data_IF_826679525688
#
_entry.id   IF_826679525688
#
_cell.length_a   1.000
_cell.length_b   1.000
_cell.length_c   1.000
_cell.angle_alpha   90.00
_cell.angle_beta   90.00
_cell.angle_gamma   90.00
#
_symmetry.space_group_name_H-M   'P 1'
#
loop_
_entity.id
_entity.type
_entity.pdbx_description
1 polymer ?
#
# COMPACT_ATOMS: atom_id res chain seq x y z
N UNK A 1 8.08 -34.46 -59.74
CA UNK A 1 7.20 -35.10 -60.98
C UNK A 1 6.30 -36.29 -60.24
N UNK A 2 5.02 -36.00 -60.15
CA UNK A 2 4.39 -37.43 -60.34
C UNK A 2 4.17 -38.31 -58.64
N UNK A 3 3.12 -37.80 -57.66
CA UNK A 3 2.16 -39.03 -58.27
C UNK A 3 2.35 -40.45 -58.33
N UNK A 4 1.36 -41.65 -57.54
CA UNK A 4 -0.34 -41.19 -57.43
C UNK A 4 -1.00 -42.13 -56.39
N UNK A 5 -2.00 -42.08 -55.79
CA UNK A 5 -2.96 -43.20 -54.49
C UNK A 5 -1.95 -43.59 -53.53
N UNK A 6 -3.16 -44.41 -52.49
CA UNK A 6 -4.20 -44.65 -52.11
C UNK A 6 -4.65 -46.06 -51.26
N UNK A 7 -5.60 -46.02 -50.42
CA UNK A 7 -6.39 -47.31 -49.81
C UNK A 7 -6.10 -48.54 -49.05
N UNK A 8 -7.16 -48.75 -48.20
CA UNK A 8 -7.88 -48.07 -47.71
C UNK A 8 -8.90 -49.04 -46.26
N UNK A 9 -9.39 -48.98 -45.82
CA UNK A 9 -11.03 -50.03 -44.79
C UNK A 9 -10.17 -50.97 -43.56
N UNK A 10 -10.68 -50.75 -42.55
CA UNK A 10 -11.65 -50.63 -41.37
C UNK A 10 -12.50 -51.67 -41.05
N UNK A 11 -12.74 -52.44 -39.84
CA UNK A 11 -13.94 -53.25 -39.45
C UNK A 11 -13.82 -53.46 -37.63
N UNK A 12 -14.76 -53.44 -37.17
CA UNK A 12 -14.86 -53.79 -35.69
C UNK A 12 -15.92 -54.82 -35.97
N UNK A 13 -15.47 -55.85 -34.54
CA UNK A 13 -16.70 -57.05 -34.19
C UNK A 13 -16.36 -57.25 -32.44
N UNK A 14 -17.64 -57.50 -31.82
CA UNK A 14 -17.82 -57.99 -30.70
C UNK A 14 -17.55 -59.91 -30.10
N UNK A 15 -17.71 -59.74 -29.08
CA UNK A 15 -18.55 -61.02 -28.89
C UNK A 15 -18.49 -61.31 -27.06
N UNK A 16 -19.14 -61.61 -26.29
CA UNK A 16 -19.38 -61.58 -24.92
C UNK A 16 -19.84 -62.87 -24.17
N UNK A 17 -20.16 -62.08 -22.78
CA UNK A 17 -20.01 -63.30 -21.48
C UNK A 17 -20.54 -64.55 -21.75
N UNK A 18 -20.18 -65.57 -20.85
CA UNK A 18 -21.00 -65.81 -19.71
C UNK A 18 -20.72 -65.87 -17.96
N UNK A 19 -21.68 -66.43 -16.98
CA UNK A 19 -21.13 -66.74 -15.55
C UNK A 19 -21.12 -67.79 -14.92
N UNK A 20 -21.28 -68.05 -13.78
CA UNK A 20 -21.53 -68.97 -12.31
C UNK A 20 -20.23 -69.34 -12.03
N UNK A 21 -19.88 -69.57 -10.87
CA UNK A 21 -20.66 -69.33 -9.49
C UNK A 21 -20.12 -70.65 -8.10
N UNK A 22 -19.95 -70.08 -7.17
CA UNK A 22 -19.92 -70.48 -5.97
C UNK A 22 -19.13 -71.25 -5.35
N UNK A 23 -17.88 -71.29 -4.07
CA UNK A 23 -18.29 -72.55 -3.58
C UNK A 23 -17.62 -71.91 -2.31
N UNK A 24 -17.90 -72.71 -1.22
CA UNK A 24 -18.04 -71.83 1.01
C UNK A 24 -16.80 -72.66 1.70
N UNK A 25 -16.28 -72.17 2.08
CA UNK A 25 -15.75 -71.79 3.93
C UNK A 25 -14.75 -73.01 3.94
N UNK A 26 -13.82 -72.87 4.95
CA UNK A 26 -13.81 -72.00 5.90
C UNK A 26 -11.98 -72.08 6.58
N UNK A 27 -11.62 -71.00 6.89
CA UNK A 27 -10.36 -70.73 7.30
C UNK A 27 -10.46 -70.06 9.19
N UNK A 28 -9.94 -70.95 9.89
CA UNK A 28 -9.55 -71.09 11.19
C UNK A 28 -7.51 -70.44 11.13
N UNK A 29 -7.71 -69.41 11.68
CA UNK A 29 -6.45 -68.44 11.25
C UNK A 29 -5.46 -69.29 12.24
N UNK A 30 -4.22 -69.14 11.59
CA UNK A 30 -2.41 -69.14 13.09
C UNK A 30 -2.12 -68.43 13.27
N UNK A 31 -2.14 -68.43 14.64
CA UNK A 31 -1.24 -67.25 15.06
C UNK A 31 0.07 -66.72 14.65
N UNK A 32 0.09 -65.14 14.01
CA UNK A 32 1.40 -64.49 13.91
C UNK A 32 1.91 -63.43 14.79
N UNK A 33 2.57 -63.67 14.88
CA UNK A 33 3.26 -62.92 16.44
C UNK A 33 3.38 -61.86 15.69
N UNK A 34 2.60 -60.43 16.40
CA UNK A 34 3.01 -58.50 15.70
C UNK A 34 4.39 -58.47 16.23
N UNK A 35 4.74 -57.56 15.48
CA UNK A 35 6.12 -57.06 15.70
C UNK A 35 5.37 -55.50 16.19
N UNK A 36 6.57 -55.36 16.75
CA UNK A 36 5.78 -53.80 17.71
C UNK A 36 5.95 -52.83 16.91
N UNK A 37 5.05 -51.77 17.24
CA UNK A 37 3.97 -51.06 16.42
C UNK A 37 5.08 -49.48 16.41
N UNK A 38 5.38 -48.63 15.32
CA UNK A 38 6.09 -47.28 15.43
C UNK A 38 5.43 -46.48 16.23
N UNK A 39 6.44 -45.80 16.86
CA UNK A 39 5.85 -44.61 18.37
C UNK A 39 5.16 -43.65 17.28
N UNK A 40 3.68 -43.22 18.19
CA UNK A 40 2.66 -42.34 17.08
C UNK A 40 3.05 -41.32 17.24
N UNK A 41 2.98 -41.05 15.98
CA UNK A 41 2.87 -39.57 15.31
C UNK A 41 2.84 -38.45 16.55
N UNK A 42 2.85 -36.93 16.88
CA UNK A 42 3.07 -36.52 17.31
C UNK A 42 1.74 -35.65 16.81
N UNK A 43 0.37 -35.50 17.28
CA UNK A 43 -0.59 -35.08 16.64
C UNK A 43 -0.73 -33.47 16.83
N UNK A 44 -0.71 -33.18 14.76
CA UNK A 44 -0.62 -31.52 15.17
C UNK A 44 -1.75 -30.69 16.08
N UNK A 45 -1.36 -30.00 16.62
CA UNK A 45 -2.27 -29.27 17.82
C UNK A 45 -3.36 -28.31 16.96
N UNK A 46 -4.53 -29.06 17.29
CA UNK A 46 -5.80 -28.75 16.67
C UNK A 46 -5.80 -27.32 17.41
N UNK A 47 -6.09 -26.02 16.02
CA UNK A 47 -6.21 -24.73 15.74
C UNK A 47 -7.60 -24.75 17.36
N UNK A 48 -7.43 -24.15 18.47
CA UNK A 48 -8.27 -23.57 19.46
C UNK A 48 -8.71 -22.75 18.93
N UNK A 49 -10.26 -22.99 19.07
CA UNK A 49 -11.76 -21.63 18.74
C UNK A 49 -10.89 -20.62 19.71
N UNK A 50 -11.23 -19.60 18.91
CA UNK A 50 -10.74 -17.92 18.50
C UNK A 50 -11.88 -17.99 19.77
N UNK A 51 -11.39 -17.78 21.15
CA UNK A 51 -12.13 -17.20 22.11
C UNK A 51 -13.32 -15.55 21.48
N UNK A 52 -14.47 -15.90 21.82
CA UNK A 52 -15.80 -14.45 21.18
C UNK A 52 -15.01 -13.32 21.38
N UNK A 53 -14.15 -12.80 20.86
CA UNK A 53 -13.51 -11.30 21.55
C UNK A 53 -14.86 -10.57 21.22
N UNK A 54 -15.23 -9.67 22.74
CA UNK A 54 -16.54 -9.07 22.88
C UNK A 54 -16.88 -8.04 21.90
N UNK A 55 -18.09 -8.25 21.59
CA UNK A 55 -18.29 -7.43 19.88
C UNK A 55 -18.15 -6.02 20.73
N UNK A 56 -17.61 -4.74 20.30
CA UNK A 56 -17.54 -3.33 20.76
C UNK A 56 -19.10 -3.12 20.58
N UNK A 57 -19.80 -2.67 21.25
CA UNK A 57 -20.58 -1.93 21.41
C UNK A 57 -21.27 -0.88 20.47
N UNK A 58 -22.41 -0.99 19.53
CA UNK A 58 -22.89 -0.41 18.60
C UNK A 58 -22.58 0.91 18.00
N UNK A 59 -22.62 1.18 19.34
CA UNK A 59 -22.94 2.82 19.26
C UNK A 59 -21.06 3.85 19.00
N UNK A 60 -20.12 3.22 18.97
CA UNK A 60 -18.51 3.16 19.23
C UNK A 60 -18.34 4.05 17.70
N UNK A 61 -18.13 5.46 17.72
CA UNK A 61 -17.61 5.80 16.47
C UNK A 61 -17.04 5.09 15.26
N UNK A 62 -17.12 4.86 14.11
CA UNK A 62 -15.91 4.09 13.12
C UNK A 62 -15.21 4.43 13.11
N UNK A 63 -13.91 3.39 13.57
CA UNK A 63 -12.60 3.80 13.12
C UNK A 63 -11.76 2.95 12.04
N UNK A 64 -11.19 4.23 11.93
CA UNK A 64 -9.89 3.56 10.27
C UNK A 64 -8.29 3.96 11.00
N UNK A 65 -7.45 2.70 11.32
CA UNK A 65 -5.94 2.70 12.04
C UNK A 65 -5.12 3.27 10.53
N UNK A 66 -4.44 4.35 11.31
CA UNK A 66 -3.69 4.88 10.15
C UNK A 66 -4.15 6.12 9.24
N UNK A 67 -5.25 6.23 9.28
CA UNK A 67 -6.05 7.55 8.72
C UNK A 67 -5.31 8.82 8.76
N UNK A 68 -4.77 8.82 9.35
CA UNK A 68 -3.92 10.18 9.78
C UNK A 68 -2.53 10.03 9.53
N UNK A 69 -1.97 8.92 9.49
CA UNK A 69 -0.52 9.01 8.62
C UNK A 69 -0.40 9.29 7.69
N UNK A 70 1.37 9.78 7.77
CA UNK A 70 1.99 9.78 6.38
C UNK A 70 2.74 9.55 5.77
N UNK A 71 3.10 8.92 4.32
CA UNK A 71 3.68 8.24 3.49
C UNK A 71 5.09 8.17 4.18
N UNK A 72 5.93 6.83 4.20
CA UNK A 72 7.11 6.50 4.60
C UNK A 72 7.11 5.28 3.52
N UNK A 73 8.43 4.79 3.87
CA UNK A 73 8.87 3.49 3.01
C UNK A 73 8.20 2.36 3.37
N UNK A 74 8.49 2.09 4.96
CA UNK A 74 7.80 1.42 5.57
C UNK A 74 6.70 0.92 6.06
N UNK A 75 5.28 1.79 5.58
CA UNK A 75 4.04 2.05 6.16
C UNK A 75 3.25 1.90 4.89
N UNK A 76 3.38 1.29 3.63
CA UNK A 76 2.78 1.43 2.31
C UNK A 76 1.25 0.37 3.06
N UNK A 77 1.52 -1.00 3.57
CA UNK A 77 0.21 -1.35 3.98
C UNK A 77 -0.85 -0.86 4.70
N UNK A 78 -0.17 -0.48 5.75
CA UNK A 78 -1.13 1.12 6.92
C UNK A 78 -1.71 1.45 5.96
N UNK A 79 -1.29 2.23 5.03
CA UNK A 79 -1.97 3.34 4.77
C UNK A 79 -3.13 2.82 3.33
N UNK A 80 -2.76 1.84 2.95
CA UNK A 80 -3.55 1.19 2.21
C UNK A 80 -4.72 0.51 2.88
N UNK A 81 -4.56 0.03 4.38
CA UNK A 81 -5.61 -0.33 4.88
C UNK A 81 -6.22 1.00 5.34
N UNK A 82 -5.73 1.84 5.86
CA UNK A 82 -6.37 3.46 6.31
C UNK A 82 -7.86 3.68 4.94
N UNK A 83 -7.00 3.64 3.62
CA UNK A 83 -7.68 4.03 2.94
C UNK A 83 -9.13 3.01 2.41
N UNK A 84 -8.50 1.83 2.66
CA UNK A 84 -9.99 0.48 2.22
C UNK A 84 -11.04 1.07 3.37
N UNK A 85 -10.51 1.13 4.47
CA UNK A 85 -11.37 1.12 5.99
C UNK A 85 -12.28 3.12 5.41
N UNK A 86 -11.87 3.80 5.38
CA UNK A 86 -12.10 5.06 4.43
C UNK A 86 -13.27 4.84 3.66
N UNK A 87 -12.92 4.50 2.83
CA UNK A 87 -13.42 3.85 1.24
C UNK A 87 -15.24 3.48 1.50
N UNK A 88 -15.26 1.94 2.35
CA UNK A 88 -16.06 1.67 2.95
C UNK A 88 -17.21 1.84 4.12
N UNK A 89 -16.89 2.92 5.26
CA UNK A 89 -17.44 4.35 5.47
C UNK A 89 -17.99 4.64 4.66
N UNK A 90 -17.47 5.26 3.85
CA UNK A 90 -18.40 6.19 2.83
C UNK A 90 -19.37 5.75 2.47
N UNK A 91 -18.99 3.99 1.30
CA UNK A 91 -19.65 3.17 0.99
C UNK A 91 -20.90 2.96 1.75
N UNK A 92 -20.75 2.47 2.77
CA UNK A 92 -21.55 1.94 3.91
C UNK A 92 -22.55 2.88 4.53
N UNK A 93 -22.37 4.08 4.24
CA UNK A 93 -23.59 5.27 4.74
C UNK A 93 -23.83 5.39 3.79
N UNK A 94 -23.88 5.49 2.45
CA UNK A 94 -25.11 5.74 1.57
C UNK A 94 -25.23 4.41 0.80
N UNK A 95 -25.39 2.75 2.01
CA UNK A 95 -25.58 1.64 1.46
C UNK A 95 -25.60 1.08 0.40
N UNK A 96 -23.94 0.90 -0.11
CA UNK A 96 -23.59 0.64 -1.15
C UNK A 96 -22.74 -0.11 -0.51
N UNK A 97 -22.62 -1.50 -1.47
CA UNK A 97 -21.30 -2.74 -1.14
C UNK A 97 -20.44 -2.24 -0.91
N UNK A 98 -19.24 -2.74 0.00
CA UNK A 98 -18.35 -2.77 0.35
C UNK A 98 -17.42 -3.19 -0.71
N UNK A 99 -16.35 -2.48 -0.54
CA UNK A 99 -15.33 -2.83 -1.84
C UNK A 99 -14.23 -4.13 -1.13
N UNK A 100 -13.39 -5.03 -1.36
CA UNK A 100 -11.97 -5.39 -1.28
C UNK A 100 -11.01 -5.08 -1.57
N UNK A 101 -9.74 -5.34 -1.57
CA UNK A 101 -8.67 -4.80 -2.17
C UNK A 101 -8.42 -6.60 -2.90
N UNK A 102 -8.01 -5.77 -4.10
CA UNK A 102 -7.41 -7.07 -5.00
C UNK A 102 -5.76 -6.53 -5.37
N UNK A 103 -5.22 -7.63 -4.85
CA UNK A 103 -3.86 -7.25 -5.14
C UNK A 103 -3.02 -7.00 -6.34
N UNK A 104 -3.74 -7.46 -7.68
CA UNK A 104 -3.05 -6.73 -9.15
C UNK A 104 -3.07 -5.87 -9.49
N UNK A 105 -4.96 -5.29 -8.40
CA UNK A 105 -4.99 -3.34 -8.75
C UNK A 105 -3.71 -2.92 -7.88
N UNK A 106 -3.76 -3.71 -6.40
CA UNK A 106 -2.34 -3.04 -5.72
C UNK A 106 -1.29 -2.88 -6.49
N UNK A 107 -0.85 -4.15 -7.70
CA UNK A 107 0.39 -3.84 -7.79
C UNK A 107 0.51 -2.45 -9.50
N UNK A 108 -0.98 -2.95 -9.83
CA UNK A 108 -0.84 -1.79 -11.17
C UNK A 108 -0.88 -0.12 -10.44
N UNK A 109 -1.38 -0.12 -9.13
CA UNK A 109 -1.68 1.26 -8.78
C UNK A 109 -0.49 1.52 -8.37
N UNK A 110 -0.04 0.92 -7.82
CA UNK A 110 1.67 1.16 -6.74
C UNK A 110 3.10 1.14 -7.98
N UNK A 111 2.81 0.88 -9.19
CA UNK A 111 3.43 0.87 -10.62
C UNK A 111 3.23 2.28 -10.84
N UNK A 112 2.53 2.95 -10.93
CA UNK A 112 1.98 4.31 -11.57
C UNK A 112 2.13 5.09 -10.61
N UNK A 113 1.44 4.68 -9.10
CA UNK A 113 2.37 5.44 -8.35
C UNK A 113 3.58 6.36 -8.23
N UNK A 114 4.72 5.05 -8.24
CA UNK A 114 6.22 5.11 -8.47
C UNK A 114 6.45 5.63 -9.80
N UNK A 115 5.84 5.67 -11.00
CA UNK A 115 6.34 5.99 -12.14
C UNK A 115 6.12 7.57 -12.07
N UNK A 116 4.74 8.01 -11.81
CA UNK A 116 4.19 9.46 -11.50
C UNK A 116 5.85 10.23 -10.85
N UNK A 117 6.11 9.50 -9.99
CA UNK A 117 7.03 10.14 -9.16
C UNK A 117 8.33 10.01 -9.73
N UNK A 118 8.86 9.04 -10.17
CA UNK A 118 10.14 8.94 -10.67
C UNK A 118 10.50 9.61 -11.94
N UNK A 119 9.25 9.54 -12.64
CA UNK A 119 9.00 10.73 -14.26
C UNK A 119 8.91 11.65 -14.23
N UNK A 120 8.21 12.11 -12.84
CA UNK A 120 7.87 13.59 -12.45
C UNK A 120 6.59 13.98 -12.96
N UNK A 121 5.70 13.10 -13.48
CA UNK A 121 4.54 13.74 -13.79
C UNK A 121 3.28 13.59 -13.02
N UNK A 122 2.29 14.10 -13.40
CA UNK A 122 0.94 13.79 -12.29
C UNK A 122 -0.36 13.62 -13.52
N UNK A 123 -0.40 12.95 -13.47
CA UNK A 123 -1.75 12.29 -15.02
C UNK A 123 -2.52 11.20 -14.52
N UNK A 124 -2.84 10.58 -15.34
CA UNK A 124 -4.26 9.59 -15.40
C UNK A 124 -3.35 8.44 -16.58
N UNK A 125 -3.00 9.44 -17.61
CA UNK A 125 -1.80 8.90 -18.77
C UNK A 125 -0.49 8.90 -18.83
N UNK A 126 -0.16 7.68 -18.51
CA UNK A 126 1.37 7.52 -18.31
C UNK A 126 2.03 7.76 -19.23
N UNK A 127 3.08 8.43 -19.74
CA UNK A 127 3.88 8.96 -20.54
C UNK A 127 4.53 7.96 -21.73
N UNK A 128 4.67 8.43 -22.90
CA UNK A 128 5.32 6.68 -23.53
C UNK A 128 7.22 6.80 -22.90
N UNK A 129 7.96 6.07 -22.93
CA UNK A 129 7.27 4.15 -23.30
C UNK A 129 6.43 4.21 -21.62
N UNK A 130 5.27 3.20 -21.75
CA UNK A 130 4.69 3.30 -21.25
C UNK A 130 5.06 1.25 -20.93
N UNK A 131 5.33 1.08 -20.34
CA UNK A 131 5.67 -0.56 -20.52
C UNK A 131 4.30 -1.73 -19.58
N UNK A 132 3.49 -1.10 -18.92
CA UNK A 132 2.65 -1.17 -17.77
C UNK A 132 1.35 -0.76 -19.05
N UNK A 133 1.68 -0.02 -20.15
CA UNK A 133 0.26 0.67 -20.42
C UNK A 133 0.20 2.21 -20.17
N UNK A 134 -0.32 2.75 -20.70
CA UNK A 134 -0.48 4.23 -20.94
C UNK A 134 -2.06 4.73 -19.91
N UNK A 135 -2.84 3.38 -19.86
CA UNK A 135 -4.07 4.08 -19.45
C UNK A 135 -4.61 3.08 -18.40
N UNK A 136 -5.69 3.63 -17.18
CA UNK A 136 -6.04 2.63 -15.99
C UNK A 136 -5.70 1.05 -15.97
N UNK A 137 -6.92 1.16 -17.21
CA UNK A 137 -7.44 -0.01 -17.48
C UNK A 137 -6.84 -0.96 -18.17
N UNK A 138 -5.46 -0.28 -19.11
CA UNK A 138 -4.37 -1.11 -19.53
C UNK A 138 -3.35 -1.63 -18.14
N UNK A 139 -3.29 -0.71 -17.47
CA UNK A 139 -1.81 -0.74 -15.96
C UNK A 139 -2.35 -2.25 -15.28
N UNK A 140 -3.92 -2.45 -15.16
CA UNK A 140 -4.97 -3.66 -14.64
C UNK A 140 -4.39 -4.78 -15.41
N UNK A 141 -4.87 -4.49 -16.46
CA UNK A 141 -5.00 -5.90 -17.14
C UNK A 141 -3.30 -6.27 -17.34
N UNK A 142 -2.41 -5.53 -17.55
CA UNK A 142 -1.01 -5.70 -17.44
C UNK A 142 -0.36 -6.19 -15.94
N UNK A 143 -1.16 -5.72 -14.88
CA UNK A 143 -0.82 -6.76 -13.63
C UNK A 143 -2.35 -8.27 -14.00
N UNK A 144 -2.68 -8.74 -14.57
CA UNK A 144 -3.54 -9.48 -14.87
C UNK A 144 -5.05 -9.32 -14.00
N UNK A 145 -5.36 -8.28 -13.66
CA UNK A 145 -6.85 -8.26 -13.31
C UNK A 145 -7.87 -8.20 -14.81
N UNK A 146 -8.89 -9.30 -14.63
CA UNK A 146 -9.48 -9.46 -15.61
C UNK A 146 -10.96 -8.46 -16.28
N UNK A 147 -10.91 -7.56 -15.30
CA UNK A 147 -12.35 -6.77 -15.23
C UNK A 147 -12.04 -5.00 -15.82
N UNK A 148 -12.84 -4.45 -16.00
CA UNK A 148 -12.65 -3.09 -16.24
C UNK A 148 -12.14 -2.27 -15.18
N UNK A 149 -10.96 -1.39 -15.50
CA UNK A 149 -11.01 -0.22 -14.14
C UNK A 149 -10.54 0.64 -14.71
N UNK A 150 -11.16 1.93 -13.32
CA UNK A 150 -10.84 2.97 -13.33
C UNK A 150 -10.20 3.80 -12.08
N UNK A 151 -10.02 5.10 -12.43
CA UNK A 151 -8.53 5.56 -10.97
C UNK A 151 -9.05 6.55 -10.75
N UNK A 152 -8.86 6.96 -9.73
CA UNK A 152 -8.35 8.07 -8.91
C UNK A 152 -7.09 7.86 -8.56
N UNK A 153 -6.44 9.66 -8.58
CA UNK A 153 -5.37 10.03 -8.17
C UNK A 153 -5.05 11.31 -6.73
N UNK A 154 -4.39 11.18 -6.75
CA UNK A 154 -4.00 12.35 -6.04
C UNK A 154 -2.10 12.80 -5.19
N UNK A 155 -2.36 14.00 -4.52
CA UNK A 155 -1.02 14.24 -4.30
C UNK A 155 -1.48 15.09 -2.56
N UNK A 156 -1.70 13.50 -1.92
CA UNK A 156 -1.89 15.02 -0.49
C UNK A 156 -1.23 13.60 0.72
N UNK A 157 -0.94 14.64 2.07
CA UNK A 157 -0.08 13.73 2.62
C UNK A 157 -0.78 12.75 3.94
N UNK A 158 -2.39 11.98 4.01
CA UNK A 158 -2.66 11.28 4.55
C UNK A 158 -3.82 10.23 4.28
N UNK A 159 -4.21 9.43 4.59
CA UNK A 159 -5.57 8.56 3.65
C UNK A 159 -7.11 9.36 4.01
N UNK A 160 -7.11 10.22 5.13
CA UNK A 160 -8.28 10.74 5.38
C UNK A 160 -7.97 12.09 4.38
N UNK A 161 -7.17 12.64 4.58
CA UNK A 161 -7.07 14.01 3.79
C UNK A 161 -7.36 13.36 2.24
N UNK A 162 -6.56 12.40 1.43
CA UNK A 162 -6.94 12.20 0.26
C UNK A 162 -8.48 11.71 0.15
N UNK A 163 -9.37 10.94 0.97
CA UNK A 163 -10.67 10.50 0.89
C UNK A 163 -11.15 11.28 0.70
N UNK A 164 -11.43 12.67 2.03
CA UNK A 164 -11.93 13.59 2.06
C UNK A 164 -12.06 14.76 0.94
N UNK A 165 -10.68 14.62 0.17
CA UNK A 165 -10.41 15.51 -1.28
C UNK A 165 -11.18 14.87 -2.44
N UNK A 166 -11.26 13.08 -2.27
CA UNK A 166 -11.96 12.75 -3.44
C UNK A 166 -13.32 12.67 -2.94
N UNK A 167 -13.83 12.87 -2.44
CA UNK A 167 -15.50 12.79 -1.84
C UNK A 167 -15.78 14.47 -2.05
N UNK A 168 -15.11 15.27 -1.94
CA UNK A 168 -14.99 16.84 -2.03
C UNK A 168 -15.16 17.53 -3.69
N UNK A 169 -15.04 16.11 -4.62
CA UNK A 169 -14.39 16.36 -5.89
C UNK A 169 -15.60 15.65 -6.69
N UNK A 170 -16.23 16.31 -7.69
CA UNK A 170 -17.21 15.15 -7.80
C UNK A 170 -16.99 13.96 -8.97
N UNK A 171 -16.00 14.38 -9.51
CA UNK A 171 -15.72 12.88 -10.04
C UNK A 171 -15.10 11.91 -9.59
N UNK A 172 -13.92 12.25 -8.66
CA UNK A 172 -13.62 11.63 -8.01
C UNK A 172 -14.12 10.76 -7.12
N UNK A 173 -15.61 11.55 -6.07
CA UNK A 173 -16.57 11.06 -5.36
C UNK A 173 -17.26 10.12 -5.90
N UNK A 174 -17.95 10.24 -7.39
CA UNK A 174 -18.70 9.76 -8.39
C UNK A 174 -17.83 7.87 -8.36
N UNK A 175 -16.89 8.38 -8.55
CA UNK A 175 -16.18 6.93 -8.72
C UNK A 175 -15.97 5.99 -7.34
N UNK A 176 -15.65 6.75 -6.30
CA UNK A 176 -15.31 6.29 -4.96
C UNK A 176 -17.19 5.53 -4.53
N UNK A 177 -18.16 6.28 -4.65
CA UNK A 177 -18.96 5.72 -4.33
C UNK A 177 -19.97 4.66 -5.93
N UNK A 178 -19.36 4.43 -6.45
CA UNK A 178 -19.91 3.64 -7.60
C UNK A 178 -20.02 2.05 -7.01
N UNK A 179 -21.84 2.10 -6.82
CA UNK A 179 -22.08 0.61 -6.71
C UNK A 179 -21.59 -0.46 -7.53
N UNK A 180 -21.26 -0.45 -8.66
CA UNK A 180 -20.13 -1.44 -9.91
C UNK A 180 -19.05 -1.82 -9.34
N UNK A 181 -18.11 -0.65 -8.48
CA UNK A 181 -17.17 -0.96 -7.97
C UNK A 181 -17.48 -2.28 -7.25
N UNK A 182 -16.07 -3.26 -7.36
CA UNK A 182 -15.94 -4.49 -6.66
C UNK A 182 -14.85 -4.43 -5.89
N UNK A 183 -13.95 -4.32 -6.64
CA UNK A 183 -12.31 -4.29 -5.69
C UNK A 183 -11.97 -3.09 -6.03
N UNK A 184 -10.58 -3.06 -5.69
CA UNK A 184 -10.11 -1.89 -4.94
C UNK A 184 -8.35 -2.04 -5.43
N UNK A 185 -7.85 -1.12 -5.40
CA UNK A 185 -6.60 -1.50 -5.24
C UNK A 185 -5.25 -0.14 -5.10
N UNK A 186 -5.01 0.00 -4.41
CA UNK A 186 -4.29 1.20 -3.72
C UNK A 186 -2.79 1.24 -4.12
N UNK A 187 -2.01 2.20 -4.93
CA UNK A 187 -0.74 2.53 -4.86
C UNK A 187 -0.70 4.12 -4.02
N UNK A 188 0.71 3.91 -3.05
CA UNK A 188 1.28 4.79 -2.42
C UNK A 188 2.57 5.07 -2.66
N UNK A 189 3.29 6.46 -3.49
CA UNK A 189 4.44 6.45 -3.05
C UNK A 189 4.86 7.98 -2.57
N UNK A 190 5.93 7.44 -1.89
CA UNK A 190 5.61 7.89 -0.13
C UNK A 190 7.24 9.61 -0.26
N UNK A 191 8.11 9.49 -1.17
CA UNK A 191 9.23 10.62 -1.69
C UNK A 191 8.60 11.79 -2.24
N UNK A 192 7.33 11.50 -3.10
CA UNK A 192 6.90 12.89 -3.50
C UNK A 192 5.45 12.91 -2.96
N UNK A 193 4.83 11.92 -2.66
CA UNK A 193 3.36 11.65 -2.44
C UNK A 193 2.44 11.82 -3.29
N UNK A 194 2.34 10.22 -3.77
CA UNK A 194 1.74 10.02 -4.71
C UNK A 194 0.39 8.60 -4.59
N UNK A 195 -0.67 9.29 -4.57
CA UNK A 195 -1.87 7.94 -4.53
C UNK A 195 -2.47 7.72 -6.00
N UNK A 196 -2.37 6.45 -5.92
CA UNK A 196 -3.55 6.08 -6.69
C UNK A 196 -4.41 4.66 -6.65
N UNK A 197 -5.53 5.21 -6.71
CA UNK A 197 -6.95 4.23 -6.15
C UNK A 197 -7.21 3.36 -7.29
N UNK A 198 -7.15 3.01 -7.95
CA UNK A 198 -7.41 1.79 -9.12
C UNK A 198 -8.84 1.34 -8.35
N UNK A 199 -9.95 1.01 -9.39
CA UNK A 199 -11.31 0.43 -8.99
C UNK A 199 -12.02 -0.39 -10.29
N UNK A 200 -11.96 -1.77 -10.00
CA UNK A 200 -12.54 -2.55 -10.75
C UNK A 200 -14.04 -2.43 -10.32
N UNK A 201 -14.23 -2.94 -11.68
CA UNK A 201 -16.09 -3.01 -12.25
C UNK A 201 -16.82 -4.73 -12.28
N UNK A 202 -17.29 -4.92 -11.38
CA UNK A 202 -17.80 -6.38 -11.35
C UNK A 202 -19.08 -6.37 -12.26
N UNK A 203 -19.42 -5.44 -12.93
CA UNK A 203 -20.53 -5.22 -14.00
C UNK A 203 -20.62 -3.75 -14.66
N UNK A 204 -21.00 -3.52 -15.87
CA UNK A 204 -21.27 -2.09 -16.53
C UNK A 204 -22.55 -1.78 -16.09
N UNK A 205 -23.12 -1.47 -14.80
CA UNK A 205 -24.34 -0.69 -14.27
C UNK A 205 -24.15 0.88 -14.14
N UNK A 206 -24.65 1.83 -14.60
CA UNK A 206 -24.52 3.28 -14.75
C UNK A 206 -24.71 3.68 -12.94
N UNK A 207 -24.42 4.72 -12.11
CA UNK A 207 -24.64 5.09 -11.18
C UNK A 207 -26.05 5.64 -11.08
N UNK A 208 -26.94 5.65 -9.82
CA UNK A 208 -27.97 6.43 -9.75
C UNK A 208 -28.13 7.94 -9.34
N UNK A 209 -28.78 8.82 -10.46
CA UNK A 209 -29.22 10.22 -10.17
C UNK A 209 -28.43 10.73 -8.40
N UNK A 210 -28.73 9.89 -7.78
CA UNK A 210 -28.33 10.29 -6.22
C UNK A 210 -27.06 10.47 -5.76
N UNK A 211 -25.85 9.56 -5.87
CA UNK A 211 -25.02 9.75 -6.02
C UNK A 211 -24.58 10.64 -6.78
N UNK A 212 -24.60 10.97 -8.04
CA UNK A 212 -24.28 12.12 -8.71
C UNK A 212 -24.87 13.66 -7.88
N UNK A 213 -25.59 13.21 -7.33
CA UNK A 213 -26.09 14.63 -6.66
C UNK A 213 -25.53 15.20 -5.44
N UNK A 214 -25.26 14.10 -4.91
CA UNK A 214 -24.58 13.39 -3.29
C UNK A 214 -23.12 14.34 -3.68
N UNK A 215 -22.54 13.64 -4.82
CA UNK A 215 -20.78 13.94 -5.44
C UNK A 215 -20.99 15.38 -5.33
N UNK A 216 -21.91 16.30 -6.51
CA UNK A 216 -22.32 17.39 -6.46
C UNK A 216 -21.96 18.49 -5.63
N UNK A 217 -22.87 18.08 -4.30
CA UNK A 217 -22.78 19.30 -2.74
C UNK A 217 -21.25 18.89 -2.24
N UNK A 218 -20.47 17.81 -2.34
CA UNK A 218 -19.55 17.28 -1.30
C UNK A 218 -19.88 16.13 -0.33
N UNK A 219 -19.31 15.39 -0.61
CA UNK A 219 -19.61 13.88 0.11
C UNK A 219 -18.86 13.98 1.42
N UNK A 220 -18.06 14.66 1.57
CA UNK A 220 -17.03 14.50 3.14
C UNK A 220 -17.37 13.83 4.40
N UNK A 221 -18.63 14.54 4.53
CA UNK A 221 -19.36 14.55 5.51
C UNK A 221 -19.77 13.18 6.07
N UNK A 222 -19.69 12.30 4.85
CA UNK A 222 -19.73 10.71 4.73
C UNK A 222 -18.33 10.10 5.69
N UNK A 223 -17.39 10.98 6.24
CA UNK A 223 -16.64 10.56 7.03
C UNK A 223 -16.00 11.08 8.50
N UNK A 224 -17.42 12.38 8.49
CA UNK A 224 -17.44 12.79 9.58
C UNK A 224 -17.45 11.75 10.90
N UNK A 225 -16.73 12.29 12.44
CA UNK A 225 -16.92 11.53 13.32
C UNK A 225 -16.14 9.78 13.26
N UNK A 226 -15.37 9.58 11.87
CA UNK A 226 -14.08 8.78 11.95
C UNK A 226 -12.91 9.28 12.89
N UNK A 227 -12.71 8.21 13.43
CA UNK A 227 -11.22 8.67 14.47
C UNK A 227 -10.21 7.81 14.07
N UNK A 228 -8.94 8.26 13.68
CA UNK A 228 -7.53 7.67 13.75
C UNK A 228 -7.27 7.00 14.98
N UNK A 229 -7.36 5.91 16.21
CA UNK A 229 -6.52 5.49 16.94
C UNK A 229 -5.45 5.23 17.01
N UNK A 230 -4.95 6.29 17.93
CA UNK A 230 -3.80 6.29 18.59
C UNK A 230 -3.09 5.24 18.39
N UNK A 231 -1.79 5.07 17.93
CA UNK A 231 -0.91 3.95 17.95
C UNK A 231 -0.87 3.41 19.56
N UNK A 232 -0.83 2.11 19.47
CA UNK A 232 -0.56 1.49 20.44
C UNK A 232 0.86 2.22 21.39
N UNK A 233 0.61 3.33 22.18
CA UNK A 233 1.92 3.41 23.06
C UNK A 233 2.61 2.34 23.47
N UNK A 234 4.37 2.42 23.01
CA UNK A 234 4.92 1.36 23.57
C UNK A 234 5.78 1.19 24.86
N UNK A 235 5.77 0.22 25.54
CA UNK A 235 5.15 -0.03 27.15
C UNK A 235 6.67 1.10 27.87
N UNK A 236 5.74 1.70 28.55
CA UNK A 236 6.13 2.49 29.05
C UNK A 236 7.90 2.72 30.03
N UNK A 237 7.84 0.99 30.04
CA UNK A 237 9.08 0.67 30.78
C UNK A 237 9.35 -0.85 29.54
N UNK A 238 10.52 -1.11 29.11
CA UNK A 238 11.33 -1.98 29.09
C UNK A 238 11.42 -2.90 30.37
N UNK A 239 11.31 -3.68 30.62
CA UNK A 239 11.56 -4.60 31.95
C UNK A 239 13.06 -4.73 31.55
N UNK A 240 14.68 -4.57 32.22
CA UNK A 240 15.53 -4.79 31.66
C UNK A 240 15.96 -5.92 31.09
N UNK A 241 16.76 -6.23 29.93
CA UNK A 241 16.85 -7.65 29.36
C UNK A 241 17.15 -8.13 30.11
N UNK A 242 16.20 -9.26 30.70
CA UNK A 242 16.65 -10.81 31.20
C UNK A 242 16.92 -11.35 30.24
N UNK A 243 18.34 -11.17 29.54
CA UNK A 243 18.87 -12.20 27.99
C UNK A 243 18.36 -13.91 28.57
N UNK A 244 17.83 -14.43 27.43
CA UNK A 244 18.28 -16.08 28.04
C UNK A 244 19.54 -16.47 28.02
N UNK A 245 19.55 -17.43 28.70
CA UNK A 245 21.15 -17.72 28.33
C UNK A 245 20.67 -19.66 27.46
N UNK A 246 20.27 -19.19 26.59
CA UNK A 246 20.33 -20.52 25.76
C UNK A 246 21.44 -21.41 25.84
N UNK A 247 21.38 -22.18 25.94
CA UNK A 247 22.20 -23.31 25.71
C UNK A 247 22.98 -23.74 24.09
N UNK A 248 24.15 -23.78 23.95
CA UNK A 248 24.69 -23.71 22.75
C UNK A 248 24.31 -25.06 22.18
N UNK A 249 23.36 -25.34 21.06
CA UNK A 249 23.35 -26.63 20.26
C UNK A 249 24.62 -26.97 19.16
N UNK A 250 24.83 -28.12 19.61
CA UNK A 250 25.75 -28.17 18.59
C UNK A 250 26.31 -28.20 16.86
N UNK A 251 27.22 -27.61 16.61
CA UNK A 251 27.49 -26.95 15.57
C UNK A 251 27.95 -27.75 14.41
N UNK A 252 27.07 -28.47 13.42
CA UNK A 252 27.90 -28.68 12.19
C UNK A 252 28.18 -28.17 11.35
N UNK A 253 29.00 -27.76 11.03
CA UNK A 253 30.06 -27.03 10.20
C UNK A 253 29.89 -27.20 8.69
N UNK A 254 28.89 -26.36 8.24
CA UNK A 254 28.73 -26.02 6.54
C UNK A 254 28.97 -24.65 6.67
N UNK A 255 30.21 -24.22 5.84
CA UNK A 255 30.90 -22.77 5.77
C UNK A 255 30.46 -21.85 4.75
N UNK A 256 29.19 -21.36 5.55
CA UNK A 256 28.20 -19.89 4.35
C UNK A 256 28.74 -19.19 4.64
N UNK A 257 29.37 -18.46 3.98
CA UNK A 257 29.82 -17.29 4.12
C UNK A 257 29.18 -16.54 4.33
N UNK A 258 28.84 -15.80 5.48
CA UNK A 258 27.98 -14.67 5.79
C UNK A 258 28.02 -13.84 4.61
N UNK A 259 26.40 -13.41 4.35
CA UNK A 259 26.04 -12.15 3.56
C UNK A 259 26.85 -10.52 3.91
N UNK A 260 27.18 -10.16 3.19
CA UNK A 260 28.23 -8.96 3.73
C UNK A 260 26.59 -7.97 4.56
N UNK A 261 27.02 -7.33 5.66
CA UNK A 261 25.81 -6.43 6.81
C UNK A 261 25.50 -5.20 5.40
N UNK A 262 24.01 -5.29 5.51
CA UNK A 262 23.63 -4.05 5.08
C UNK A 262 23.65 -2.76 5.27
N UNK A 263 24.19 -1.65 4.50
CA UNK A 263 24.75 -0.55 4.88
C UNK A 263 23.70 -0.09 5.59
N UNK A 264 23.73 0.76 6.68
CA UNK A 264 22.80 1.38 7.88
C UNK A 264 21.71 2.24 6.93
N UNK A 265 21.18 2.39 6.56
CA UNK A 265 20.46 3.98 5.79
C UNK A 265 20.23 5.43 6.60
N UNK A 266 20.43 6.45 5.93
CA UNK A 266 20.56 7.93 6.18
C UNK A 266 19.46 7.94 7.14
N UNK A 267 19.27 8.67 8.23
CA UNK A 267 18.39 8.97 9.12
C UNK A 267 19.20 10.44 10.08
N UNK A 268 17.71 10.98 10.14
CA UNK A 268 18.24 12.78 10.80
C UNK A 268 17.95 12.01 12.15
N UNK A 269 18.78 12.42 13.21
CA UNK A 269 18.94 12.31 14.40
C UNK A 269 18.00 13.81 15.34
N UNK A 270 17.88 14.66 14.85
CA UNK A 270 17.22 16.09 14.97
C UNK A 270 16.81 16.39 13.59
N UNK A 271 15.21 16.63 13.37
CA UNK A 271 14.46 17.31 12.43
C UNK A 271 15.31 18.92 11.94
N UNK A 272 15.04 19.09 10.87
CA UNK A 272 15.77 20.70 9.90
C UNK A 272 14.62 21.73 10.79
N UNK A 273 15.31 22.28 11.16
CA UNK A 273 14.63 24.13 11.75
C UNK A 273 15.03 24.66 10.88
N UNK A 274 14.30 25.83 10.12
CA UNK A 274 15.05 27.24 9.66
C UNK A 274 15.34 28.21 10.97
N UNK A 275 16.73 28.45 10.72
CA UNK A 275 16.70 29.88 11.90
C UNK A 275 17.78 31.04 10.88
N UNK A 276 16.92 32.55 11.53
CA UNK A 276 15.99 32.94 12.97
C UNK A 276 15.02 32.53 12.27
N UNK A 277 13.78 32.66 13.13
CA UNK A 277 12.20 32.09 13.51
C UNK A 277 11.50 33.32 12.66
N UNK A 278 12.16 34.67 13.30
CA UNK A 278 11.61 35.89 12.34
C UNK A 278 12.08 36.45 11.25
N UNK A 279 11.84 36.32 10.31
CA UNK A 279 11.74 35.93 8.97
C UNK A 279 11.40 37.58 8.46
N UNK A 280 12.32 38.04 7.56
CA UNK A 280 12.10 39.35 7.01
C UNK A 280 12.76 39.11 5.30
N UNK A 281 12.52 39.95 4.18
CA UNK A 281 13.04 40.24 2.91
C UNK A 281 14.63 40.48 3.42
N UNK A 282 15.46 40.50 2.78
CA UNK A 282 16.98 40.67 3.43
C UNK A 282 17.98 39.67 3.85
N UNK A 283 17.04 38.85 5.38
CA UNK A 283 18.16 38.15 6.09
C UNK A 283 18.67 36.51 5.31
N UNK A 284 19.33 36.13 5.87
CA UNK A 284 19.54 34.80 5.54
C UNK A 284 19.36 33.85 6.28
N UNK A 285 18.81 33.08 6.23
CA UNK A 285 18.26 31.60 6.83
C UNK A 285 19.07 30.36 6.93
N UNK A 286 19.21 29.62 7.45
CA UNK A 286 20.48 28.79 7.94
C UNK A 286 19.62 27.47 8.11
N UNK A 287 19.74 26.56 8.06
CA UNK A 287 19.19 25.10 8.73
C UNK A 287 19.85 24.40 9.85
N UNK A 288 19.14 23.59 10.59
CA UNK A 288 19.72 23.21 11.97
C UNK A 288 19.24 21.77 12.05
N UNK A 289 19.88 20.84 11.50
CA UNK A 289 19.49 19.16 12.08
C UNK A 289 20.99 18.50 12.38
N UNK A 290 20.60 17.32 12.62
CA UNK A 290 21.74 16.35 12.63
C UNK A 290 21.01 14.92 12.22
N UNK A 291 21.76 14.21 11.57
CA UNK A 291 22.27 12.70 11.11
C UNK A 291 22.74 12.16 11.20
N UNK A 292 22.69 10.55 10.67
CA UNK A 292 23.66 9.35 10.68
C UNK A 292 23.41 8.36 9.63
N UNK A 293 24.58 8.07 8.86
CA UNK A 293 24.68 6.88 7.75
C UNK A 293 24.48 7.96 6.53
N UNK A 294 24.14 9.31 6.43
CA UNK A 294 24.64 10.22 5.31
C UNK A 294 25.93 10.27 4.87
N UNK A 295 25.57 10.06 3.36
CA UNK A 295 27.36 10.54 2.99
C UNK A 295 27.29 11.48 2.43
N UNK A 296 26.07 11.96 1.44
CA UNK A 296 25.98 13.56 1.50
C UNK A 296 24.38 13.91 1.86
N UNK A 297 24.57 15.14 1.40
CA UNK A 297 23.10 16.13 1.19
C UNK A 297 22.95 17.07 0.68
N UNK A 298 21.26 16.98 -0.05
CA UNK A 298 20.66 18.00 -0.71
C UNK A 298 19.90 18.81 -0.11
N UNK A 299 19.64 20.48 -0.59
CA UNK A 299 18.66 20.98 0.25
C UNK A 299 17.92 21.34 -1.29
N UNK A 300 16.29 21.95 -0.83
CA UNK A 300 15.55 22.87 -1.74
C UNK A 300 14.57 23.25 -0.86
N UNK A 301 14.85 24.96 -1.06
CA UNK A 301 13.41 25.89 -0.52
C UNK A 301 12.97 25.71 -1.34
N UNK A 302 11.49 26.35 -0.39
CA UNK A 302 10.49 26.39 -1.24
C UNK A 302 9.49 27.52 -0.68
N UNK A 303 8.77 28.07 -1.38
CA UNK A 303 8.02 29.76 -1.34
C UNK A 303 6.36 29.03 -1.00
N UNK A 304 5.43 29.25 -0.38
CA UNK A 304 4.16 28.79 -0.70
C UNK A 304 3.56 29.67 -2.26
N UNK A 305 2.92 29.40 -2.82
CA UNK A 305 1.60 30.07 -3.33
C UNK A 305 0.54 30.05 -2.97
N UNK A 306 -0.54 30.41 -3.87
CA UNK A 306 -2.40 30.53 -3.02
C UNK A 306 -2.40 28.83 -2.71
N UNK A 307 -2.26 28.07 -3.94
CA UNK A 307 -2.57 26.58 -3.31
C UNK A 307 -1.69 25.69 -2.88
N UNK A 308 -0.30 25.76 -2.51
CA UNK A 308 0.59 24.85 -2.91
C UNK A 308 1.93 25.41 -2.44
N UNK A 309 3.18 25.14 -2.79
CA UNK A 309 4.67 25.15 -2.55
C UNK A 309 5.45 25.31 -3.73
N UNK A 310 5.98 26.21 -4.23
CA UNK A 310 6.92 25.94 -5.47
C UNK A 310 8.11 25.92 -5.04
N UNK A 311 8.86 25.01 -5.18
CA UNK A 311 10.85 25.56 -5.20
C UNK A 311 11.25 26.67 -5.66
N UNK A 312 11.99 27.63 -4.83
CA UNK A 312 12.73 28.61 -5.57
C UNK A 312 14.08 28.16 -5.95
N UNK A 313 13.85 28.67 -7.58
CA UNK A 313 15.02 28.33 -8.58
C UNK A 313 16.48 28.78 -7.79
N UNK A 314 17.44 28.00 -7.94
CA UNK A 314 18.70 28.32 -7.63
C UNK A 314 19.21 28.00 -5.80
N UNK A 315 17.87 27.53 -5.01
CA UNK A 315 17.77 27.87 -4.00
C UNK A 315 18.22 26.34 -3.33
N UNK A 316 19.38 25.67 -3.18
CA UNK A 316 20.04 24.44 -3.10
C UNK A 316 21.10 23.80 -2.06
N UNK A 317 21.36 25.31 -1.16
CA UNK A 317 22.37 25.19 -0.53
C UNK A 317 21.69 25.18 0.81
N UNK A 318 22.27 24.76 2.30
CA UNK A 318 22.28 25.13 3.54
C UNK A 318 21.18 26.34 3.85
N UNK A 319 21.51 27.38 3.17
CA UNK A 319 21.42 28.52 3.54
C UNK A 319 20.32 29.55 2.20
N UNK A 320 19.98 30.46 3.10
CA UNK A 320 18.84 31.18 1.25
C UNK A 320 18.80 32.50 2.04
N UNK A 321 19.14 33.25 1.03
CA UNK A 321 19.05 34.94 1.22
C UNK A 321 17.43 35.25 1.00
N UNK A 322 16.74 35.38 1.54
CA UNK A 322 14.98 36.48 1.68
C UNK A 322 14.76 37.38 0.65
N UNK A 323 14.34 37.47 -0.22
CA UNK A 323 14.28 38.48 -1.29
C UNK A 323 12.81 39.06 -1.28
N UNK A 324 12.87 40.20 -1.76
CA UNK A 324 11.02 40.95 -1.73
C UNK A 324 9.93 40.12 -2.20
N UNK A 325 10.20 39.03 -2.97
CA UNK A 325 9.66 37.72 -3.50
C UNK A 325 9.03 36.83 -2.11
N UNK A 326 9.52 37.00 -1.33
CA UNK A 326 9.14 36.41 -0.16
C UNK A 326 8.44 37.01 0.95
N UNK A 327 8.06 38.52 0.53
CA UNK A 327 7.48 39.26 1.88
C UNK A 327 6.05 39.07 1.82
N UNK A 328 5.53 38.58 2.94
CA UNK A 328 4.04 38.05 3.12
C UNK A 328 3.67 36.34 2.82
N UNK A 329 4.78 35.61 2.32
CA UNK A 329 4.68 34.31 2.07
C UNK A 329 5.14 33.54 3.24
N UNK A 330 5.02 32.08 2.73
CA UNK A 330 5.53 31.12 3.88
C UNK A 330 6.79 30.57 3.35
N UNK A 331 7.95 30.23 3.97
CA UNK A 331 8.77 29.79 3.24
C UNK A 331 9.61 28.37 4.50
N UNK A 332 9.44 27.24 3.40
CA UNK A 332 10.23 25.67 4.29
C UNK A 332 11.64 25.27 3.32
N UNK A 333 12.57 24.73 4.04
CA UNK A 333 13.08 23.56 3.09
C UNK A 333 13.26 22.28 3.13
N UNK A 334 13.04 21.59 2.07
CA UNK A 334 13.67 20.09 2.45
C UNK A 334 15.06 19.94 2.80
N UNK A 335 15.62 19.03 3.91
CA UNK A 335 16.99 18.41 3.39
C UNK A 335 16.88 16.71 3.17
N UNK A 336 17.28 16.30 2.52
CA UNK A 336 17.83 15.53 1.65
C UNK A 336 19.10 14.68 2.09
N UNK A 337 19.28 13.56 2.88
CA UNK A 337 20.26 12.85 3.33
C UNK A 337 20.26 11.72 2.19
N UNK A 338 21.87 11.52 1.91
CA UNK A 338 21.96 10.48 0.74
C UNK A 338 23.02 9.52 1.08
N UNK A 339 22.82 7.95 1.44
CA UNK A 339 23.56 7.81 2.33
C UNK A 339 23.40 5.38 1.34
N UNK A 340 23.11 4.44 1.49
CA UNK A 340 22.56 3.52 0.91
C UNK A 340 21.22 3.52 0.60
N UNK A 341 20.69 4.20 1.35
CA UNK A 341 19.39 5.02 0.43
C UNK A 341 19.23 6.46 0.62
N UNK A 342 17.97 6.82 0.35
CA UNK A 342 17.55 8.22 0.64
C UNK A 342 16.61 8.77 1.45
N UNK A 343 16.65 9.64 2.31
CA UNK A 343 15.82 10.32 3.41
C UNK A 343 15.64 11.83 3.84
N UNK A 344 14.66 12.07 3.07
CA UNK A 344 14.13 13.41 3.06
C UNK A 344 13.15 13.73 3.96
N UNK A 345 13.55 14.80 4.49
CA UNK A 345 12.31 15.67 5.67
C UNK A 345 12.55 17.42 4.99
N UNK A 346 11.10 17.86 5.71
CA UNK A 346 10.96 19.35 5.42
C UNK A 346 11.18 19.86 6.84
N UNK A 347 11.21 21.02 6.62
CA UNK A 347 10.98 22.11 7.95
C UNK A 347 9.88 22.41 8.37
N UNK A 348 9.65 22.73 9.52
CA UNK A 348 8.08 23.58 9.50
C UNK A 348 7.93 24.89 8.81
N UNK A 349 6.99 25.22 8.08
CA UNK A 349 6.66 26.20 7.22
C UNK A 349 6.82 27.47 8.02
N UNK A 350 7.96 28.51 7.96
CA UNK A 350 7.75 29.95 8.54
C UNK A 350 6.93 31.16 8.15
N UNK A 351 6.15 31.60 8.63
CA UNK A 351 5.70 33.02 7.96
C UNK A 351 6.82 34.35 7.51
N UNK A 352 7.09 34.78 6.41
CA UNK A 352 8.14 35.94 6.22
C UNK A 352 6.96 36.58 6.67
N UNK A 353 7.61 38.40 6.99
CA UNK A 353 6.90 39.67 6.97
C UNK A 353 6.87 40.21 5.57
N UNK A 354 6.22 40.84 5.65
CA UNK A 354 6.10 41.75 4.59
C UNK A 354 6.88 43.25 4.92
#
# INVERSE_FOLDING_TARGET
MRSILTTLIAAIALTATPALAQTTDPQTPTPITQEPAPPADAQPAEPQPAEPQPAAPADSPPQCSYADYVPREDNAEQLRTAMLCLANIARGRVSHPLVTRDQRLDLAAQRHANDMAERKYYDHLAPAPSPYGAEPAQRARAAGYPHYAAENIHQQFTPRRVALDWLNSRGHCVFLLTASVTDIGIGVEHSTVKWVLLGGYGSKTANSSDIATLCKAGAGHLLDGVSDPAPPQPPRSYPEAITPKIPSAPTWTTPVRPAPAARPTPRFTVAPRIRPARLRPGVRLRLRWSAEHARSVQYRWHRSTGDGWTPIPGATKATYRLTRFDAGRRIQAAVTLIGSGKHTRMTPPLPVRR
#
